data_IF_126122348749
#
_entry.id   IF_126122348749
#
_cell.length_a   1.000
_cell.length_b   1.000
_cell.length_c   1.000
_cell.angle_alpha   90.00
_cell.angle_beta   90.00
_cell.angle_gamma   90.00
#
_symmetry.space_group_name_H-M   'P 1'
#
loop_
_entity.id
_entity.type
_entity.pdbx_description
1 polymer ?
#
# COMPACT_ATOMS: atom_id res chain seq x y z
N UNK A 1 -6.39 43.58 -31.00
CA UNK A 1 -5.19 43.47 -30.77
C UNK A 1 -4.89 42.17 -30.05
N UNK A 2 -6.18 41.97 -29.15
CA UNK A 2 -5.94 40.61 -27.95
C UNK A 2 -6.60 39.43 -28.17
N UNK A 3 -6.76 39.52 -29.90
CA UNK A 3 -7.40 38.12 -30.69
C UNK A 3 -6.54 37.55 -31.20
N UNK A 4 -5.29 37.46 -31.21
CA UNK A 4 -3.50 36.20 -31.45
C UNK A 4 -3.72 35.93 -30.61
N UNK A 5 -3.92 36.51 -29.45
CA UNK A 5 -3.52 35.56 -27.75
C UNK A 5 -4.13 34.50 -27.53
N UNK A 6 -5.27 34.36 -27.73
CA UNK A 6 -6.56 33.51 -27.00
C UNK A 6 -6.20 32.51 -28.09
N UNK A 7 -6.15 32.10 -29.30
CA UNK A 7 -6.06 31.16 -30.40
C UNK A 7 -4.55 30.16 -29.90
N UNK A 8 -3.46 30.96 -29.71
CA UNK A 8 -1.75 30.56 -28.36
C UNK A 8 -2.45 30.17 -27.06
N UNK A 9 -2.92 30.76 -26.73
CA UNK A 9 -3.29 29.94 -25.08
C UNK A 9 -3.86 28.83 -25.26
N UNK A 10 -5.12 28.51 -26.13
CA UNK A 10 -6.04 27.61 -26.74
C UNK A 10 -5.08 26.41 -27.12
N UNK A 11 -4.41 27.02 -28.21
CA UNK A 11 -3.13 25.31 -28.44
C UNK A 11 -2.04 25.08 -27.25
N UNK A 12 -1.52 26.00 -26.85
CA UNK A 12 -0.68 25.05 -25.56
C UNK A 12 -1.91 24.74 -24.43
N UNK A 13 -2.56 24.79 -24.09
CA UNK A 13 -3.50 24.59 -23.18
C UNK A 13 -4.22 22.45 -23.64
N UNK A 14 -4.31 22.88 -25.26
CA UNK A 14 -4.91 21.46 -25.38
C UNK A 14 -3.13 20.63 -25.71
N UNK A 15 -2.53 21.48 -26.00
CA UNK A 15 -1.05 20.85 -25.99
C UNK A 15 -0.48 19.81 -24.80
N UNK A 16 -0.52 21.12 -23.35
CA UNK A 16 -0.58 20.68 -22.34
C UNK A 16 -1.38 19.26 -21.85
N UNK A 17 -2.72 19.29 -22.00
CA UNK A 17 -3.42 18.38 -22.02
C UNK A 17 -3.37 17.33 -22.76
N UNK A 18 -3.09 16.96 -23.78
CA UNK A 18 -2.51 16.02 -24.61
C UNK A 18 -1.62 15.47 -24.24
N UNK A 19 -0.49 16.01 -23.74
CA UNK A 19 0.74 15.08 -22.92
C UNK A 19 0.43 15.00 -21.48
N UNK A 20 -0.50 15.64 -20.78
CA UNK A 20 -0.61 14.89 -19.74
C UNK A 20 -1.58 13.66 -20.08
N UNK A 21 -2.93 13.55 -20.52
CA UNK A 21 -3.58 12.87 -20.71
C UNK A 21 -2.40 11.56 -21.81
N UNK A 22 -1.70 11.49 -22.56
CA UNK A 22 -0.82 11.14 -22.70
C UNK A 22 -0.29 9.81 -21.82
N UNK A 23 0.47 11.16 -20.98
CA UNK A 23 1.05 10.79 -19.77
C UNK A 23 0.96 9.72 -19.11
N UNK A 24 -0.65 9.96 -18.54
CA UNK A 24 -1.44 9.31 -17.72
C UNK A 24 -1.78 7.98 -18.55
N UNK A 25 -2.07 7.90 -19.94
CA UNK A 25 -3.14 6.85 -20.49
C UNK A 25 -1.66 5.87 -20.77
N UNK A 26 -0.01 5.83 -21.18
CA UNK A 26 0.70 4.74 -21.15
C UNK A 26 0.99 4.67 -19.16
N UNK A 27 0.60 5.15 -18.33
CA UNK A 27 1.19 4.90 -17.15
C UNK A 27 2.76 5.35 -17.26
N UNK A 28 3.20 6.08 -17.53
CA UNK A 28 4.69 6.71 -17.46
C UNK A 28 5.26 7.44 -16.12
N UNK A 29 4.71 7.42 -15.47
CA UNK A 29 4.77 7.83 -13.70
C UNK A 29 3.82 6.79 -12.90
N UNK A 30 4.07 5.98 -13.18
CA UNK A 30 3.27 4.80 -12.08
C UNK A 30 4.26 4.83 -11.08
N UNK A 31 5.38 4.79 -11.20
CA UNK A 31 6.37 4.74 -10.49
C UNK A 31 6.45 5.68 -9.15
N UNK A 32 6.40 7.01 -9.39
CA UNK A 32 6.36 8.01 -8.78
C UNK A 32 5.12 8.30 -7.83
N UNK A 33 3.84 7.46 -9.03
CA UNK A 33 2.49 7.88 -8.21
C UNK A 33 2.21 7.17 -6.61
N UNK A 34 3.09 5.99 -6.94
CA UNK A 34 3.40 5.01 -6.10
C UNK A 34 3.78 5.66 -4.90
N UNK A 35 4.94 6.65 -5.26
CA UNK A 35 5.99 6.31 -3.85
C UNK A 35 5.38 7.85 -3.28
N UNK A 36 4.27 9.12 -4.33
CA UNK A 36 3.98 9.65 -3.78
C UNK A 36 2.90 9.64 -2.48
N UNK A 37 2.10 8.01 -2.84
CA UNK A 37 0.80 7.95 -1.70
C UNK A 37 1.62 7.35 -0.58
N UNK A 38 2.60 6.91 -0.80
CA UNK A 38 3.76 6.05 0.27
C UNK A 38 4.61 7.04 1.06
N UNK A 39 4.10 8.67 0.72
CA UNK A 39 4.74 9.46 1.49
C UNK A 39 3.88 9.61 2.78
N UNK A 40 4.55 9.29 4.45
CA UNK A 40 3.73 9.37 5.44
C UNK A 40 2.76 10.87 5.43
N UNK A 41 1.60 10.96 4.66
CA UNK A 41 0.61 11.79 4.47
C UNK A 41 -0.50 11.82 5.21
N UNK A 42 -0.32 10.99 6.46
CA UNK A 42 -1.40 11.07 7.32
C UNK A 42 -0.34 11.55 8.77
N UNK A 43 -0.70 12.18 9.70
CA UNK A 43 -0.15 12.57 11.09
C UNK A 43 -1.03 11.65 12.03
N UNK A 44 -1.95 11.50 11.40
CA UNK A 44 -3.17 11.22 12.88
C UNK A 44 -2.82 9.47 13.02
N UNK A 45 -2.67 9.14 11.57
CA UNK A 45 -2.17 7.53 12.05
C UNK A 45 -1.14 7.00 12.31
N UNK A 46 -0.03 8.09 13.09
CA UNK A 46 1.23 7.73 13.67
C UNK A 46 0.96 8.14 14.97
N UNK A 47 0.39 9.14 15.53
CA UNK A 47 0.32 9.61 16.59
C UNK A 47 -0.93 9.27 18.04
N UNK A 48 -2.35 8.49 17.37
CA UNK A 48 -3.25 7.65 18.17
C UNK A 48 -2.52 6.38 19.13
N UNK A 49 -2.24 6.47 20.30
CA UNK A 49 -2.89 4.91 20.74
C UNK A 49 -3.67 4.62 20.41
N UNK A 50 -3.47 3.05 19.99
CA UNK A 50 -4.71 2.91 19.52
C UNK A 50 -4.94 2.23 20.79
N UNK A 51 -6.46 2.52 20.62
CA UNK A 51 -7.78 1.80 21.41
C UNK A 51 -7.71 0.09 21.75
N UNK A 52 -8.07 -0.11 23.22
CA UNK A 52 -8.11 -0.89 23.79
C UNK A 52 -9.15 -1.82 23.06
N UNK A 53 -9.30 -2.99 22.25
CA UNK A 53 -10.45 -3.62 21.91
C UNK A 53 -10.10 -4.83 22.29
N UNK A 54 -11.42 -5.04 23.25
CA UNK A 54 -11.49 -7.10 23.85
C UNK A 54 -11.91 -7.38 22.52
N UNK A 55 -12.78 -7.12 21.88
CA UNK A 55 -13.64 -8.28 20.95
C UNK A 55 -12.25 -7.92 19.41
N UNK A 56 -11.49 -7.38 19.22
CA UNK A 56 -11.00 -7.17 18.02
C UNK A 56 -10.64 -8.80 17.73
N UNK A 57 -10.53 -9.11 16.60
CA UNK A 57 -11.20 -10.35 16.38
C UNK A 57 -9.30 -11.23 15.54
N UNK A 58 -8.10 -10.69 15.82
CA UNK A 58 -7.48 -10.82 15.38
C UNK A 58 -5.76 -10.06 16.64
N UNK A 59 -4.64 -11.10 16.66
CA UNK A 59 -3.79 -10.36 17.78
C UNK A 59 -2.88 -11.04 17.19
N UNK A 60 -1.40 -10.49 17.01
CA UNK A 60 -0.18 -10.83 17.28
C UNK A 60 0.41 -11.67 18.74
N UNK A 61 0.93 -12.48 18.35
CA UNK A 61 2.08 -13.55 19.27
C UNK A 61 3.05 -13.55 18.92
N UNK A 62 4.25 -12.64 19.85
CA UNK A 62 5.37 -12.40 19.87
C UNK A 62 6.39 -13.48 19.70
N UNK A 63 7.53 -14.11 19.14
CA UNK A 63 8.33 -14.91 19.52
C UNK A 63 9.32 -14.83 19.54
N UNK A 64 10.07 -14.32 20.82
CA UNK A 64 11.56 -13.51 20.97
C UNK A 64 12.86 -14.83 20.97
N UNK A 65 13.37 -15.14 19.74
CA UNK A 65 14.43 -16.25 20.13
C UNK A 65 15.53 -16.18 18.67
N UNK A 66 16.41 -16.16 18.74
CA UNK A 66 17.51 -16.52 17.76
C UNK A 66 17.79 -17.36 17.80
N UNK A 67 16.28 -18.67 16.67
CA UNK A 67 16.38 -19.59 16.70
C UNK A 67 16.64 -20.34 15.61
N UNK A 68 17.42 -21.53 14.94
CA UNK A 68 17.68 -22.48 13.87
C UNK A 68 16.16 -22.95 13.40
N UNK A 69 15.72 -22.86 12.10
CA UNK A 69 14.45 -22.79 11.61
C UNK A 69 13.60 -24.69 12.36
N UNK A 70 14.81 -25.58 12.11
CA UNK A 70 13.84 -26.69 12.37
C UNK A 70 13.31 -26.68 14.45
N UNK A 71 14.46 -25.68 14.96
CA UNK A 71 13.96 -25.41 16.67
C UNK A 71 13.00 -24.46 16.72
N UNK A 72 12.73 -23.35 15.85
CA UNK A 72 11.55 -22.40 15.96
C UNK A 72 10.34 -23.38 15.50
N UNK A 73 10.32 -24.83 14.42
CA UNK A 73 9.00 -25.34 14.35
C UNK A 73 8.17 -26.12 15.54
N UNK A 74 9.31 -26.67 16.23
CA UNK A 74 9.49 -27.57 17.60
C UNK A 74 8.46 -26.24 18.62
N UNK A 75 8.83 -25.09 18.79
CA UNK A 75 8.19 -24.41 19.66
C UNK A 75 6.98 -23.97 19.26
N UNK A 76 6.57 -23.68 18.15
CA UNK A 76 5.56 -23.40 17.05
C UNK A 76 4.55 -24.41 17.38
N UNK A 77 5.19 -25.76 17.47
CA UNK A 77 4.23 -26.91 17.86
C UNK A 77 3.62 -26.88 19.22
N UNK A 78 4.38 -26.54 20.38
CA UNK A 78 4.15 -26.00 21.32
C UNK A 78 2.97 -24.99 22.02
N UNK A 79 3.70 -23.96 20.90
CA UNK A 79 3.00 -22.90 21.07
C UNK A 79 1.46 -22.68 20.57
N UNK A 80 1.31 -23.56 19.52
CA UNK A 80 -0.17 -23.80 19.02
C UNK A 80 -1.18 -24.61 19.66
N UNK A 81 -0.26 -25.59 20.45
CA UNK A 81 -0.98 -26.79 21.51
C UNK A 81 -1.47 -25.87 22.53
N UNK A 82 -1.11 -24.91 23.50
CA UNK A 82 -1.52 -23.75 24.11
C UNK A 82 -2.34 -22.93 23.45
N UNK A 83 -2.31 -22.23 22.07
CA UNK A 83 -3.13 -21.48 21.56
C UNK A 83 -4.52 -22.21 21.53
N UNK A 84 -4.83 -23.41 20.78
CA UNK A 84 -5.82 -23.99 20.50
C UNK A 84 -6.32 -24.78 22.46
N UNK A 85 -5.88 -24.84 22.68
CA UNK A 85 -6.61 -25.40 24.85
C UNK A 85 -6.82 -23.73 24.86
N UNK A 86 -6.52 -22.47 24.32
CA UNK A 86 -6.94 -21.44 24.70
C UNK A 86 -8.35 -20.58 24.33
N UNK A 87 -8.47 -21.62 22.93
CA UNK A 87 -9.39 -21.38 22.07
C UNK A 87 -9.05 -20.99 20.93
N UNK A 88 -7.92 -20.38 20.36
CA UNK A 88 -8.06 -19.87 19.00
C UNK A 88 -8.23 -20.46 18.02
N UNK A 89 -8.77 -19.98 17.46
CA UNK A 89 -9.59 -20.50 15.99
C UNK A 89 -8.86 -20.55 14.92
N UNK A 90 -7.65 -19.68 14.51
CA UNK A 90 -6.66 -19.80 13.10
C UNK A 90 -5.42 -19.46 13.92
N UNK A 91 -4.21 -19.92 13.66
CA UNK A 91 -2.97 -19.75 14.06
C UNK A 91 -2.31 -19.60 12.46
N UNK A 92 -1.82 -18.11 12.30
CA UNK A 92 -0.78 -18.00 11.06
C UNK A 92 0.58 -18.61 11.49
N UNK A 93 1.30 -19.09 10.81
CA UNK A 93 2.70 -19.76 11.40
C UNK A 93 3.91 -19.20 10.04
N UNK A 94 4.34 -18.28 10.17
CA UNK A 94 5.14 -17.85 8.77
C UNK A 94 6.55 -18.74 8.47
N UNK A 95 6.80 -19.33 7.54
CA UNK A 95 7.81 -20.49 7.01
C UNK A 95 8.88 -19.65 7.05
N UNK A 96 9.86 -20.02 7.25
CA UNK A 96 11.48 -19.81 6.87
C UNK A 96 11.62 -20.34 5.52
N UNK A 97 12.32 -19.00 4.41
CA UNK A 97 12.27 -18.76 2.96
C UNK A 97 13.02 -20.10 2.38
N UNK A 98 14.21 -20.70 3.36
CA UNK A 98 14.98 -21.62 3.02
C UNK A 98 14.95 -22.40 4.47
N UNK A 99 14.00 -22.69 4.72
CA UNK A 99 13.62 -24.07 5.52
C UNK A 99 14.40 -25.31 4.77
N UNK A 100 15.27 -26.24 5.55
CA UNK A 100 15.66 -27.50 4.89
C UNK A 100 14.53 -28.75 5.14
N UNK A 101 14.26 -29.14 4.44
CA UNK A 101 13.41 -30.34 4.75
C UNK A 101 14.15 -31.58 4.64
N UNK A 102 13.93 -32.00 6.10
CA UNK A 102 14.65 -33.32 6.84
C UNK A 102 13.57 -33.81 7.80
N UNK A 103 13.46 -34.70 7.75
CA UNK A 103 12.62 -36.16 8.73
C UNK A 103 11.91 -35.13 9.84
N UNK A 104 12.44 -34.25 10.83
CA UNK A 104 12.45 -33.91 11.73
C UNK A 104 11.22 -32.95 11.76
N UNK A 105 11.81 -31.63 10.63
CA UNK A 105 11.06 -30.91 10.15
C UNK A 105 9.45 -31.06 9.58
N UNK A 106 9.64 -32.36 8.54
CA UNK A 106 8.11 -33.47 8.39
C UNK A 106 7.27 -33.61 9.23
N UNK A 107 7.78 -34.23 10.66
CA UNK A 107 7.58 -34.59 11.74
C UNK A 107 6.19 -33.45 12.41
N UNK A 108 7.08 -31.89 12.28
CA UNK A 108 6.42 -31.04 12.99
C UNK A 108 5.79 -30.15 12.26
N UNK A 109 5.91 -30.42 10.83
CA UNK A 109 4.88 -29.83 10.25
C UNK A 109 3.52 -30.41 9.83
N UNK A 110 3.45 -32.08 10.41
CA UNK A 110 2.14 -32.62 10.48
C UNK A 110 1.80 -32.61 10.99
N UNK A 111 2.40 -32.63 12.18
CA UNK A 111 2.04 -32.30 14.11
C UNK A 111 1.25 -31.04 14.17
N UNK A 112 1.89 -29.94 13.21
CA UNK A 112 0.80 -28.49 13.33
C UNK A 112 -0.28 -29.09 12.68
N UNK A 113 -0.07 -28.53 11.21
CA UNK A 113 -1.81 -29.29 10.55
C UNK A 113 -2.58 -30.31 11.02
N UNK A 114 -2.16 -31.40 12.03
CA UNK A 114 -3.29 -32.44 12.84
C UNK A 114 -4.17 -31.24 13.90
N UNK A 115 -3.26 -30.05 13.95
CA UNK A 115 -3.88 -29.23 15.00
C UNK A 115 -5.57 -28.67 14.63
N UNK A 116 -5.91 -28.77 13.02
CA UNK A 116 -6.21 -28.41 12.35
C UNK A 116 -7.05 -26.69 12.70
N UNK A 117 -6.19 -25.80 13.26
CA UNK A 117 -6.18 -24.28 12.94
C UNK A 117 -4.87 -23.81 12.24
N UNK A 118 -4.26 -24.06 11.94
CA UNK A 118 -2.75 -23.63 11.06
C UNK A 118 -2.93 -22.91 9.93
N UNK A 119 -2.44 -22.16 9.53
CA UNK A 119 -1.99 -21.48 8.21
C UNK A 119 -0.57 -21.53 7.95
N UNK A 120 0.20 -22.13 6.87
CA UNK A 120 1.17 -21.65 6.45
C UNK A 120 1.76 -20.79 5.73
N UNK A 121 2.16 -19.30 6.40
CA UNK A 121 2.51 -17.96 5.31
C UNK A 121 3.93 -18.27 4.81
N UNK A 122 4.10 -17.87 3.56
CA UNK A 122 5.68 -18.29 2.93
C UNK A 122 5.92 -16.08 2.94
N UNK A 123 6.83 -16.15 3.52
CA UNK A 123 7.71 -15.10 3.03
C UNK A 123 8.35 -14.82 1.48
N UNK A 124 7.74 -14.42 0.83
CA UNK A 124 8.54 -14.12 -0.33
C UNK A 124 10.74 -13.45 0.02
N UNK A 125 11.09 -14.11 -0.33
CA UNK A 125 12.55 -14.03 -0.44
C UNK A 125 13.20 -12.66 -0.98
N UNK A 126 12.12 -12.01 -1.72
CA UNK A 126 12.57 -10.60 -2.51
C UNK A 126 11.42 -9.79 -1.87
N UNK A 127 10.60 -9.99 -0.87
CA UNK A 127 9.94 -9.10 -0.52
C UNK A 127 10.54 -8.83 0.75
N UNK A 128 11.92 -8.06 0.44
CA UNK A 128 12.73 -8.08 1.83
C UNK A 128 11.94 -6.73 1.97
N UNK A 129 11.92 -6.25 3.07
CA UNK A 129 10.92 -5.18 3.94
C UNK A 129 12.21 -4.29 4.08
N UNK A 130 13.77 -4.45 3.79
CA UNK A 130 14.93 -3.50 3.48
C UNK A 130 14.82 -3.21 2.39
N UNK A 131 14.83 -1.33 2.25
CA UNK A 131 14.74 -0.79 0.97
C UNK A 131 16.27 -0.80 0.37
N UNK A 132 16.49 -1.05 -0.83
CA UNK A 132 15.68 -0.68 -2.07
C UNK A 132 15.21 -1.46 -2.86
N UNK A 133 15.49 -2.13 -2.95
CA UNK A 133 15.71 -3.81 -4.12
C UNK A 133 14.64 -4.39 -4.06
N UNK A 134 13.54 -4.76 -3.40
CA UNK A 134 12.52 -6.35 -3.01
C UNK A 134 11.53 -5.39 -3.85
N UNK A 135 10.96 -4.04 -3.79
CA UNK A 135 9.46 -3.68 -3.62
C UNK A 135 9.46 -3.77 -5.13
N UNK A 136 10.04 -3.29 -6.26
CA UNK A 136 10.02 -3.35 -7.69
C UNK A 136 9.42 -4.27 -8.30
N UNK A 137 9.45 -5.82 -7.55
CA UNK A 137 8.95 -7.37 -8.26
C UNK A 137 7.60 -7.36 -8.37
N UNK A 138 7.06 -6.90 -7.09
CA UNK A 138 5.12 -7.10 -7.36
C UNK A 138 4.65 -6.27 -8.27
N UNK A 139 5.91 -5.21 -9.21
CA UNK A 139 4.46 -4.33 -9.98
C UNK A 139 5.23 -5.50 -11.50
N UNK A 140 5.59 -6.20 -11.58
CA UNK A 140 5.84 -6.69 -12.47
C UNK A 140 4.95 -8.08 -12.06
N UNK A 141 3.55 -8.82 -13.14
CA UNK A 141 3.52 -10.32 -13.17
C UNK A 141 4.19 -11.54 -13.22
N UNK A 142 5.09 -11.03 -14.09
CA UNK A 142 6.13 -12.22 -14.45
C UNK A 142 6.64 -12.67 -13.34
N UNK A 143 6.67 -11.83 -12.32
CA UNK A 143 7.62 -12.41 -10.97
C UNK A 143 6.70 -12.67 -9.58
N UNK A 144 5.17 -13.11 -10.09
CA UNK A 144 4.11 -13.45 -9.31
C UNK A 144 4.43 -15.19 -9.21
N UNK A 145 5.59 -15.33 -9.22
CA UNK A 145 5.65 -16.95 -8.84
C UNK A 145 6.50 -17.31 -7.51
N UNK A 146 6.02 -18.40 -7.37
CA UNK A 146 6.56 -18.80 -5.65
C UNK A 146 6.42 -20.05 -5.62
N UNK A 147 7.98 -20.69 -5.20
CA UNK A 147 8.26 -22.17 -4.79
C UNK A 147 7.30 -22.76 -3.69
N UNK A 148 7.02 -23.87 -3.79
CA UNK A 148 6.13 -24.81 -3.08
C UNK A 148 6.65 -25.10 -1.70
N UNK A 149 6.47 -24.13 -0.17
CA UNK A 149 6.95 -24.14 1.12
C UNK A 149 7.75 -25.48 1.55
N UNK A 150 7.43 -27.03 1.25
CA UNK A 150 8.07 -28.56 1.33
C UNK A 150 8.29 -28.78 0.20
N UNK A 151 8.38 -27.98 -0.99
CA UNK A 151 8.22 -28.94 -2.72
C UNK A 151 7.14 -29.78 -2.94
N UNK A 152 6.28 -29.74 -2.48
CA UNK A 152 5.02 -31.15 -2.82
C UNK A 152 5.20 -32.31 -2.13
N UNK A 153 6.66 -32.48 -1.04
CA UNK A 153 6.41 -33.58 -0.06
C UNK A 153 5.54 -34.00 0.90
N UNK A 154 4.56 -32.96 1.01
CA UNK A 154 3.36 -32.61 1.67
C UNK A 154 2.40 -32.20 1.01
N UNK A 155 0.91 -32.34 1.13
CA UNK A 155 -0.39 -31.61 1.14
C UNK A 155 -0.30 -30.34 2.28
N UNK A 156 -0.24 -28.98 2.01
CA UNK A 156 0.02 -27.90 2.54
C UNK A 156 -0.96 -26.98 2.93
N UNK A 157 -1.39 -26.77 4.14
CA UNK A 157 -2.68 -25.59 4.19
C UNK A 157 -1.88 -24.63 4.38
N UNK A 158 -1.90 -23.37 2.97
CA UNK A 158 -0.27 -22.28 3.17
C UNK A 158 -1.18 -21.33 2.22
N UNK A 159 -0.23 -20.46 2.20
CA UNK A 159 -0.15 -19.01 1.15
C UNK A 159 1.08 -18.06 1.16
N UNK A 160 0.77 -16.79 0.96
CA UNK A 160 1.96 -16.08 0.22
C UNK A 160 1.36 -14.66 1.04
N UNK A 161 2.46 -14.01 1.98
CA UNK A 161 2.65 -12.44 2.50
C UNK A 161 2.41 -11.80 0.71
N UNK A 162 1.50 -11.24 0.07
CA UNK A 162 1.14 -10.99 -1.11
C UNK A 162 1.39 -9.61 -0.94
N UNK A 163 2.09 -9.11 -0.21
CA UNK A 163 1.56 -7.53 0.50
C UNK A 163 3.21 -6.67 0.02
N UNK A 164 3.02 -5.62 -0.56
CA UNK A 164 3.94 -4.43 -0.84
C UNK A 164 3.84 -3.58 0.53
N UNK A 165 4.16 -2.94 1.12
CA UNK A 165 4.24 -1.38 1.74
C UNK A 165 5.78 -1.15 1.42
N UNK A 166 6.05 0.19 1.67
CA UNK A 166 6.83 1.22 2.09
C UNK A 166 7.26 1.23 3.10
N UNK A 167 8.42 1.64 4.14
CA UNK A 167 8.18 1.70 5.71
C UNK A 167 7.15 3.18 6.05
N UNK A 168 7.42 3.94 5.45
CA UNK A 168 6.76 4.77 5.85
C UNK A 168 5.19 5.39 4.82
N UNK A 169 5.07 4.74 4.13
CA UNK A 169 3.67 4.24 3.22
C UNK A 169 2.54 4.04 4.20
N UNK A 170 1.29 4.94 3.60
CA UNK A 170 -0.12 4.70 4.72
C UNK A 170 -1.01 3.73 3.87
N UNK A 171 -0.34 3.19 2.66
CA UNK A 171 -1.08 2.07 2.02
C UNK A 171 -0.21 0.93 2.01
N UNK A 172 -0.85 -0.14 1.90
CA UNK A 172 -0.61 -1.52 1.88
C UNK A 172 -1.24 -1.59 0.44
N UNK A 173 -0.59 -2.62 -0.40
CA UNK A 173 -1.05 -3.26 -1.89
C UNK A 173 -0.89 -4.65 -1.44
N UNK A 174 -2.03 -5.91 -1.76
CA UNK A 174 -1.73 -7.22 -1.56
C UNK A 174 -2.63 -7.51 -2.58
N UNK A 175 -1.78 -8.93 -3.50
CA UNK A 175 -2.88 -9.55 -4.68
C UNK A 175 -3.15 -10.51 -3.63
N UNK A 176 -4.59 -10.68 -3.44
CA UNK A 176 -5.40 -11.90 -3.01
C UNK A 176 -5.26 -13.30 -4.02
N UNK A 177 -4.86 -13.36 -5.20
CA UNK A 177 -4.74 -14.19 -5.68
C UNK A 177 -3.66 -14.75 -6.68
N UNK A 178 -3.25 -13.98 -7.04
CA UNK A 178 -2.55 -13.45 -8.13
C UNK A 178 -1.20 -14.47 -8.47
N UNK A 179 -0.67 -15.08 -7.27
CA UNK A 179 0.79 -15.64 -7.05
C UNK A 179 0.66 -16.98 -7.72
N UNK A 180 1.78 -17.94 -8.07
CA UNK A 180 1.40 -18.90 -9.14
C UNK A 180 2.38 -20.11 -8.36
N UNK A 181 2.05 -21.27 -8.36
CA UNK A 181 3.75 -21.96 -7.96
C UNK A 181 4.26 -22.01 -8.65
N UNK A 182 5.70 -22.13 -9.04
CA UNK A 182 7.09 -22.00 -9.74
C UNK A 182 6.54 -23.83 -10.29
N UNK A 183 6.65 -24.72 -9.85
CA UNK A 183 6.17 -26.09 -10.94
C UNK A 183 4.98 -26.76 -11.63
N UNK A 184 3.69 -26.18 -10.82
CA UNK A 184 2.32 -26.79 -11.58
C UNK A 184 1.84 -25.21 -11.95
N UNK A 185 2.33 -24.44 -11.32
CA UNK A 185 1.44 -22.90 -11.84
C UNK A 185 0.22 -22.79 -11.49
N UNK A 186 -0.26 -23.34 -10.42
CA UNK A 186 -1.48 -23.23 -9.38
C UNK A 186 -1.89 -22.15 -8.77
N UNK A 187 -3.09 -21.25 -8.83
CA UNK A 187 -2.88 -20.68 -7.66
C UNK A 187 -2.74 -20.42 -6.26
N UNK A 188 -1.87 -19.61 -5.86
CA UNK A 188 -1.77 -19.72 -4.53
C UNK A 188 -2.13 -18.32 -3.78
N UNK A 189 -3.36 -18.42 -2.99
CA UNK A 189 -4.12 -17.13 -2.58
C UNK A 189 -2.73 -16.62 -1.62
N UNK A 190 -2.83 -14.94 -1.05
CA UNK A 190 -2.75 -14.60 0.55
C UNK A 190 -2.84 -15.75 1.41
N UNK A 191 -2.51 -15.78 2.29
CA UNK A 191 -2.30 -16.67 3.84
C UNK A 191 -3.34 -15.94 4.57
N UNK A 192 -3.63 -14.70 4.45
CA UNK A 192 -4.63 -13.95 5.29
C UNK A 192 -5.76 -14.56 4.80
N UNK A 193 -6.42 -14.77 3.40
CA UNK A 193 -7.44 -15.13 2.87
C UNK A 193 -7.67 -16.48 3.68
N UNK A 194 -6.57 -17.37 3.78
CA UNK A 194 -6.60 -18.88 4.09
C UNK A 194 -7.19 -18.94 5.52
N UNK A 195 -6.43 -17.82 5.91
CA UNK A 195 -6.58 -17.72 7.39
C UNK A 195 -8.34 -17.31 7.85
N UNK A 196 -8.71 -16.44 7.19
CA UNK A 196 -9.97 -16.22 7.42
C UNK A 196 -11.19 -17.32 6.95
N UNK A 197 -10.77 -18.38 6.22
CA UNK A 197 -11.38 -19.32 5.70
C UNK A 197 -11.40 -20.30 6.94
N UNK A 198 -10.34 -20.27 7.52
CA UNK A 198 -9.81 -21.06 8.83
C UNK A 198 -10.82 -20.90 10.07
N UNK A 199 -10.46 -19.43 10.42
CA UNK A 199 -11.46 -18.59 11.37
C UNK A 199 -12.69 -18.97 11.20
N UNK A 200 -13.34 -18.88 9.90
CA UNK A 200 -14.56 -18.56 9.70
C UNK A 200 -15.49 -20.40 9.70
N UNK A 201 -14.28 -21.30 9.85
CA UNK A 201 -14.85 -22.94 9.43
C UNK A 201 -15.33 -23.49 7.91
N UNK A 202 -15.09 -22.54 7.05
CA UNK A 202 -15.10 -22.23 5.72
C UNK A 202 -14.23 -23.99 5.21
N UNK A 203 -14.60 -24.82 4.80
CA UNK A 203 -13.90 -26.35 4.10
C UNK A 203 -12.62 -25.83 3.24
N UNK A 204 -11.40 -26.41 3.64
CA UNK A 204 -10.02 -26.19 2.71
C UNK A 204 -10.06 -26.09 1.29
N UNK A 205 -11.10 -27.16 0.79
CA UNK A 205 -11.33 -26.92 -0.53
C UNK A 205 -12.12 -25.72 -1.57
N UNK A 206 -12.77 -24.87 -0.19
CA UNK A 206 -13.24 -24.10 -0.96
C UNK A 206 -12.29 -22.81 -1.92
N UNK A 207 -13.29 -23.04 -3.35
CA UNK A 207 -12.29 -21.87 -4.35
C UNK A 207 -12.47 -20.64 -3.51
N UNK A 208 -11.48 -19.71 -3.77
CA UNK A 208 -11.54 -18.26 -3.55
C UNK A 208 -11.24 -17.85 -4.92
N UNK A 209 -12.65 -17.43 -5.79
CA UNK A 209 -13.28 -16.87 -7.17
C UNK A 209 -12.74 -15.66 -7.35
N UNK A 210 -11.68 -15.65 -8.34
CA UNK A 210 -11.21 -14.03 -9.06
C UNK A 210 -12.16 -13.83 -10.09
N UNK A 211 -12.98 -12.55 -9.65
CA UNK A 211 -13.89 -11.85 -10.98
C UNK A 211 -12.89 -10.87 -11.49
N UNK A 212 -13.28 -10.13 -12.62
CA UNK A 212 -12.33 -9.11 -13.37
C UNK A 212 -12.34 -7.57 -11.92
N UNK A 213 -12.83 -7.41 -10.74
CA UNK A 213 -13.24 -6.69 -10.45
C UNK A 213 -13.08 -7.00 -8.63
N UNK A 214 -13.45 -8.38 -8.39
CA UNK A 214 -13.34 -8.60 -6.65
C UNK A 214 -13.08 -10.26 -6.88
N UNK A 215 -12.82 -10.08 -6.11
CA UNK A 215 -12.18 -11.55 -5.84
C UNK A 215 -13.79 -12.09 -4.43
N UNK A 216 -13.84 -13.02 -4.12
CA UNK A 216 -14.58 -13.93 -3.44
C UNK A 216 -14.25 -14.83 -2.74
N UNK A 217 -15.11 -15.15 -1.88
CA UNK A 217 -14.55 -16.14 -0.66
C UNK A 217 -15.83 -16.05 0.57
N UNK A 218 -16.22 -17.70 0.24
CA UNK A 218 -17.49 -17.67 0.80
C UNK A 218 -18.58 -16.48 1.16
N UNK A 219 -18.86 -15.58 2.32
CA UNK A 219 -19.39 -14.40 2.55
C UNK A 219 -19.18 -12.91 2.16
N UNK A 220 -17.58 -13.29 2.08
CA UNK A 220 -16.72 -11.75 1.38
C UNK A 220 -16.33 -11.72 0.26
N UNK A 221 -16.36 -10.46 -0.16
CA UNK A 221 -16.60 -9.78 -1.31
C UNK A 221 -15.43 -8.88 -1.27
N UNK A 222 -13.89 -8.84 -1.76
CA UNK A 222 -12.78 -8.30 -1.97
C UNK A 222 -13.01 -7.06 -2.93
N UNK A 223 -12.89 -5.73 -2.95
CA UNK A 223 -12.83 -5.08 -4.12
C UNK A 223 -11.41 -5.52 -5.31
N UNK A 224 -11.08 -5.84 -6.74
CA UNK A 224 -10.34 -5.72 -7.00
C UNK A 224 -9.76 -4.54 -8.32
N UNK A 225 -8.65 -3.79 -8.27
CA UNK A 225 -8.53 -2.59 -8.82
C UNK A 225 -8.32 -3.28 -10.35
N UNK A 226 -8.24 -2.42 -11.34
CA UNK A 226 -7.77 -2.50 -12.87
C UNK A 226 -6.53 -3.62 -12.70
N UNK A 227 -5.49 -3.38 -12.06
CA UNK A 227 -3.79 -3.54 -11.98
C UNK A 227 -4.10 -4.59 -11.08
N UNK A 228 -4.86 -5.62 -10.69
CA UNK A 228 -5.19 -7.44 -9.98
C UNK A 228 -4.88 -6.77 -8.13
N UNK A 229 -4.75 -5.71 -7.92
CA UNK A 229 -4.41 -5.01 -6.63
C UNK A 229 -5.66 -4.90 -5.81
N UNK A 230 -5.20 -5.05 -4.31
CA UNK A 230 -6.55 -4.80 -3.60
C UNK A 230 -5.50 -3.83 -2.43
N UNK A 231 -5.74 -2.30 -2.33
CA UNK A 231 -5.39 -1.29 -1.64
C UNK A 231 -6.23 -1.41 -0.14
N UNK A 232 -4.89 -1.14 0.65
CA UNK A 232 -5.40 -1.18 2.06
C UNK A 232 -4.92 0.16 2.87
N UNK A 233 -5.63 0.73 3.68
CA UNK A 233 -5.27 2.06 4.06
C UNK A 233 -4.42 1.41 5.69
N UNK A 234 -2.97 1.73 6.15
CA UNK A 234 -2.63 1.34 7.53
C UNK A 234 -3.29 2.49 8.32
N UNK A 235 -3.77 1.30 9.02
CA UNK A 235 -4.08 2.11 10.13
C UNK A 235 -3.44 1.64 11.57
N UNK A 236 -4.00 2.19 12.79
CA UNK A 236 -3.51 1.75 14.20
C UNK A 236 -4.05 0.74 14.81
N UNK A 237 -3.96 -0.20 14.83
CA UNK A 237 -4.62 -1.38 14.91
C UNK A 237 -5.07 -1.32 16.77
N UNK A 238 -5.86 -2.03 17.46
CA UNK A 238 -6.17 -1.68 18.41
C UNK A 238 -5.49 -2.82 18.92
N UNK A 239 -5.19 -2.61 20.34
CA UNK A 239 -3.70 -3.43 21.09
C UNK A 239 -5.10 -4.28 22.19
N UNK A 240 -4.83 -5.43 22.38
CA UNK A 240 -5.29 -6.40 23.79
C UNK A 240 -4.91 -5.57 24.80
N UNK A 241 -5.78 -5.58 25.79
CA UNK A 241 -5.45 -5.39 27.08
C UNK A 241 -4.02 -6.02 27.76
N UNK A 242 -4.16 -7.12 27.52
CA UNK A 242 -3.14 -8.28 27.74
C UNK A 242 -2.67 -9.20 26.66
N UNK A 243 -1.08 -9.49 26.51
CA UNK A 243 -0.96 -10.04 25.61
C UNK A 243 -0.06 -11.14 25.86
N UNK A 244 0.20 -12.79 25.43
CA UNK A 244 1.07 -13.55 25.81
C UNK A 244 2.01 -13.26 24.98
N UNK A 245 3.28 -13.22 25.34
CA UNK A 245 4.90 -13.88 24.65
C UNK A 245 5.14 -14.84 24.85
N UNK A 246 5.88 -15.00 23.52
CA UNK A 246 7.40 -16.39 24.23
C UNK A 246 8.67 -15.79 23.79
N UNK A 247 9.01 -16.52 24.92
CA UNK A 247 10.81 -15.97 24.92
C UNK A 247 11.43 -17.71 24.79
N UNK A 248 12.44 -18.09 24.30
CA UNK A 248 12.57 -19.08 24.29
C UNK A 248 14.79 -18.93 24.98
N UNK A 249 14.56 -19.21 26.15
CA UNK A 249 16.18 -19.17 26.28
C UNK A 249 16.78 -19.81 25.96
N UNK A 250 18.41 -19.44 25.27
CA UNK A 250 18.89 -19.69 24.64
C UNK A 250 19.63 -20.81 24.98
N UNK A 251 20.25 -20.71 26.56
CA UNK A 251 20.60 -21.79 27.25
C UNK A 251 20.17 -23.13 27.45
N UNK A 252 18.89 -23.11 27.51
CA UNK A 252 18.24 -24.30 27.99
C UNK A 252 17.41 -25.03 26.56
N UNK A 253 17.17 -24.19 25.92
CA UNK A 253 16.00 -24.43 24.62
C UNK A 253 14.52 -24.42 25.35
N UNK A 254 14.57 -23.68 26.09
CA UNK A 254 12.76 -23.49 27.08
C UNK A 254 12.56 -22.57 26.76
N UNK A 255 10.84 -22.90 26.21
CA UNK A 255 9.58 -21.99 26.12
C UNK A 255 9.08 -21.37 27.30
N UNK A 256 9.27 -20.27 26.91
CA UNK A 256 8.92 -19.49 28.39
C UNK A 256 7.70 -18.69 28.23
N UNK A 257 7.06 -18.48 28.80
CA UNK A 257 5.68 -17.31 28.55
C UNK A 257 5.63 -16.38 29.78
N UNK A 258 5.52 -15.03 28.86
CA UNK A 258 5.40 -13.87 29.59
C UNK A 258 3.96 -13.08 29.23
N UNK A 259 3.70 -12.41 30.32
CA UNK A 259 2.32 -11.21 30.12
C UNK A 259 2.87 -9.87 29.71
N UNK A 260 2.64 -9.14 28.83
CA UNK A 260 2.80 -7.71 28.52
C UNK A 260 1.13 -6.95 28.77
N UNK A 261 1.02 -6.16 29.36
CA UNK A 261 0.03 -5.46 29.61
C UNK A 261 0.49 -4.03 29.00
N UNK A 262 -0.88 -3.44 28.58
CA UNK A 262 -0.60 -1.59 27.88
C UNK A 262 -0.92 -1.12 28.96
N UNK A 263 -2.07 -1.58 30.13
CA UNK A 263 -2.22 -0.93 31.22
C UNK A 263 -1.12 -0.34 31.88
N UNK A 264 -0.70 0.83 32.56
CA UNK A 264 -0.13 1.40 33.56
C UNK A 264 -0.13 1.12 34.54
N UNK A 265 -1.13 0.40 35.15
CA UNK A 265 -1.15 0.49 36.71
C UNK A 265 -1.24 -0.93 37.28
N UNK A 266 -1.12 -2.23 36.44
CA UNK A 266 -0.87 -3.36 36.41
C UNK A 266 0.25 -4.30 36.77
N UNK A 267 0.61 -4.22 37.93
CA UNK A 267 1.80 -5.14 38.32
C UNK A 267 1.66 -6.00 38.41
N UNK A 268 2.16 -7.01 37.64
CA UNK A 268 2.03 -7.99 37.48
C UNK A 268 0.48 -8.97 37.54
N UNK A 269 0.15 -8.59 35.71
CA UNK A 269 -0.83 -9.35 34.90
C UNK A 269 -0.71 -10.76 35.06
N UNK A 270 -1.64 -11.84 35.06
CA UNK A 270 -1.52 -13.43 35.43
C UNK A 270 -1.41 -14.09 33.51
N UNK A 271 -0.64 -15.15 33.71
CA UNK A 271 -0.91 -15.94 32.56
C UNK A 271 -2.16 -16.31 31.85
N UNK A 272 -3.31 -16.91 33.33
CA UNK A 272 -4.35 -17.09 32.76
C UNK A 272 -5.11 -16.03 31.98
N UNK A 273 -5.38 -15.13 32.41
CA UNK A 273 -5.70 -13.64 32.51
C UNK A 273 -5.32 -13.74 30.40
N UNK A 274 -3.84 -13.81 30.13
CA UNK A 274 -3.63 -13.77 29.26
C UNK A 274 -3.95 -14.45 28.05
N UNK A 275 -3.85 -15.88 28.21
CA UNK A 275 -4.19 -17.02 27.31
C UNK A 275 -6.00 -16.74 26.98
N UNK A 276 -6.17 -15.97 28.08
CA UNK A 276 -7.92 -15.51 27.26
C UNK A 276 -8.53 -14.84 26.71
N UNK A 277 -7.13 -13.86 26.10
CA UNK A 277 -7.67 -13.00 25.09
C UNK A 277 -7.43 -13.81 23.69
N UNK A 278 -6.61 -14.97 23.32
CA UNK A 278 -6.87 -15.41 22.22
C UNK A 278 -8.00 -16.16 21.94
N UNK A 279 -8.85 -16.53 22.99
CA UNK A 279 -10.43 -17.45 22.33
C UNK A 279 -11.47 -16.65 21.39
N UNK A 280 -11.71 -17.29 20.71
CA UNK A 280 -12.16 -17.23 19.37
C UNK A 280 -11.55 -16.65 18.19
N UNK A 281 -10.10 -16.14 18.76
CA UNK A 281 -9.63 -15.18 17.91
C UNK A 281 -8.88 -15.68 16.63
N UNK A 282 -8.03 -14.88 15.67
CA UNK A 282 -6.94 -15.30 14.64
C UNK A 282 -5.88 -14.55 15.41
N UNK A 283 -4.57 -15.80 15.60
CA UNK A 283 -3.31 -15.37 16.04
C UNK A 283 -2.26 -15.60 15.07
N UNK A 284 -1.58 -14.59 15.04
CA UNK A 284 -0.53 -14.68 13.98
C UNK A 284 0.64 -14.51 14.69
N UNK A 285 1.18 -15.39 14.64
CA UNK A 285 2.78 -15.80 15.05
C UNK A 285 3.79 -14.93 14.26
N UNK A 286 4.24 -13.81 15.13
CA UNK A 286 5.27 -12.83 14.61
C UNK A 286 6.74 -13.30 15.41
N UNK A 287 7.35 -13.63 14.18
CA UNK A 287 8.71 -13.96 14.85
C UNK A 287 10.03 -13.06 14.01
N UNK A 288 10.63 -11.81 14.91
CA UNK A 288 11.35 -10.78 14.51
C UNK A 288 12.30 -11.42 14.16
N UNK A 289 12.92 -12.69 14.09
CA UNK A 289 14.33 -13.59 14.00
C UNK A 289 14.21 -14.07 12.63
N UNK A 290 12.88 -13.92 11.74
CA UNK A 290 12.66 -14.87 10.29
C UNK A 290 13.36 -13.55 9.15
N UNK A 291 14.15 -12.86 9.30
CA UNK A 291 14.77 -12.40 8.33
C UNK A 291 16.74 -11.37 9.06
N UNK A 292 17.22 -11.02 8.27
CA UNK A 292 18.29 -10.31 8.32
C UNK A 292 18.67 -9.40 9.03
N UNK A 293 17.81 -8.30 9.67
CA UNK A 293 17.11 -7.57 10.63
C UNK A 293 15.76 -7.38 11.40
N UNK A 294 16.25 -8.07 12.29
CA UNK A 294 15.23 -8.58 14.25
C UNK A 294 14.34 -6.77 13.85
N UNK A 295 14.90 -5.39 13.44
CA UNK A 295 14.54 -4.16 13.68
C UNK A 295 13.26 -3.67 12.43
N UNK A 296 13.09 -4.47 11.97
CA UNK A 296 12.38 -4.41 10.18
C UNK A 296 10.38 -3.91 11.04
N UNK A 297 10.46 -2.78 10.22
CA UNK A 297 9.05 -1.77 10.80
C UNK A 297 8.30 -1.39 9.33
N UNK A 298 7.08 -1.69 9.92
CA UNK A 298 6.28 -3.17 9.94
C UNK A 298 6.84 -4.59 10.19
N UNK A 299 6.45 -5.08 10.81
CA UNK A 299 6.65 -6.76 11.07
C UNK A 299 5.69 -7.24 10.04
N UNK A 300 6.31 -8.60 9.37
CA UNK A 300 5.13 -9.31 8.72
C UNK A 300 3.80 -9.81 8.86
N UNK A 301 4.26 -10.00 10.58
CA UNK A 301 2.66 -10.19 11.45
C UNK A 301 1.67 -8.92 11.55
N UNK A 302 2.54 -7.51 11.46
CA UNK A 302 1.95 -6.53 11.13
C UNK A 302 1.16 -6.37 9.91
N UNK A 303 2.35 -6.76 9.08
CA UNK A 303 1.10 -6.59 7.75
C UNK A 303 0.26 -7.59 7.82
N UNK A 304 0.16 -8.64 7.83
CA UNK A 304 -0.96 -9.72 7.67
C UNK A 304 -1.97 -8.62 8.59
N UNK A 305 -2.05 -8.44 9.94
CA UNK A 305 -3.05 -7.56 10.47
C UNK A 305 -4.24 -6.59 9.47
N UNK A 306 -3.17 -6.12 9.25
CA UNK A 306 -3.79 -4.72 8.18
C UNK A 306 -4.50 -5.54 7.20
N UNK A 307 -4.39 -6.25 6.51
CA UNK A 307 -5.15 -6.88 5.58
C UNK A 307 -6.10 -7.59 6.24
N UNK A 308 -6.16 -8.37 7.33
CA UNK A 308 -7.38 -8.98 7.95
C UNK A 308 -8.31 -8.03 8.51
N UNK A 309 -7.73 -7.21 8.75
CA UNK A 309 -8.72 -5.54 9.21
C UNK A 309 -9.40 -5.37 7.79
N UNK A 310 -8.70 -5.22 7.41
CA UNK A 310 -9.12 -4.33 5.79
C UNK A 310 -10.64 -5.18 5.17
N UNK A 311 -10.14 -6.78 5.81
CA UNK A 311 -10.93 -7.85 4.78
C UNK A 311 -12.58 -7.82 5.84
N UNK A 312 -12.20 -7.94 7.11
CA UNK A 312 -13.28 -8.10 8.15
C UNK A 312 -14.20 -7.13 8.07
N UNK A 313 -13.51 -5.49 7.93
CA UNK A 313 -13.90 -4.25 8.24
C UNK A 313 -14.62 -3.43 7.23
N UNK A 314 -14.61 -4.48 5.79
CA UNK A 314 -14.55 -3.99 4.25
C UNK A 314 -13.99 -2.77 4.11
N UNK A 315 -12.82 -2.54 4.83
CA UNK A 315 -12.28 -0.83 4.79
C UNK A 315 -10.89 -0.96 3.85
N UNK A 316 -11.65 -0.83 2.51
CA UNK A 316 -10.88 -1.10 1.22
C UNK A 316 -10.51 0.49 1.30
N UNK A 317 -9.02 0.93 0.13
CA UNK A 317 -9.09 1.86 -0.61
C UNK A 317 -9.44 1.60 -2.08
N UNK A 318 -10.78 2.57 -2.88
CA UNK A 318 -10.64 3.11 -3.94
C UNK A 318 -9.92 3.81 -4.53
N UNK A 319 -9.38 3.63 -5.63
CA UNK A 319 -8.81 4.11 -7.04
C UNK A 319 -10.06 4.73 -8.20
N UNK A 320 -9.45 5.75 -8.05
CA UNK A 320 -10.40 6.85 -8.91
C UNK A 320 -9.37 7.51 -9.93
N UNK A 321 -9.26 6.20 -10.63
CA UNK A 321 -8.59 6.83 -12.26
C UNK A 321 -9.21 7.62 -13.67
N UNK A 322 -10.37 7.52 -13.51
CA UNK A 322 -11.58 7.77 -14.50
C UNK A 322 -11.58 9.83 -14.34
N UNK A 323 -11.58 9.77 -12.97
CA UNK A 323 -11.72 11.16 -12.69
C UNK A 323 -10.13 12.26 -12.58
N UNK A 324 -8.98 11.19 -12.57
CA UNK A 324 -7.95 11.76 -12.93
C UNK A 324 -7.99 12.83 -14.33
N UNK A 325 -9.05 12.11 -15.29
CA UNK A 325 -8.78 13.15 -16.82
C UNK A 325 -9.44 14.17 -16.54
N UNK A 326 -10.83 14.33 -16.17
CA UNK A 326 -11.70 15.13 -15.68
C UNK A 326 -10.91 16.58 -15.16
N UNK A 327 -10.36 15.95 -13.95
CA UNK A 327 -8.99 16.80 -13.05
C UNK A 327 -8.57 17.91 -14.17
N UNK A 328 -7.43 16.74 -14.60
CA UNK A 328 -7.15 17.51 -15.92
C UNK A 328 -7.14 18.19 -16.47
N UNK A 329 -8.57 18.22 -17.11
CA UNK A 329 -9.05 18.81 -17.97
C UNK A 329 -9.40 20.03 -17.79
N UNK A 330 -10.21 20.15 -16.41
CA UNK A 330 -10.51 21.02 -15.43
C UNK A 330 -9.18 22.49 -14.68
N UNK A 331 -8.29 21.36 -14.25
CA UNK A 331 -7.15 21.95 -14.25
C UNK A 331 -6.63 22.96 -15.06
N UNK A 332 -6.20 22.93 -16.58
CA UNK A 332 -5.75 23.10 -17.49
C UNK A 332 -7.11 24.23 -18.04
N UNK A 333 -8.57 23.99 -17.96
CA UNK A 333 -8.81 25.09 -17.93
C UNK A 333 -9.01 26.34 -17.28
N UNK A 334 -8.89 25.96 -15.97
CA UNK A 334 -9.07 26.99 -14.94
C UNK A 334 -7.56 28.06 -14.96
N UNK A 335 -6.29 27.27 -15.31
CA UNK A 335 -5.05 27.68 -15.54
C UNK A 335 -5.22 28.96 -17.26
N UNK A 336 -5.65 28.42 -18.12
CA UNK A 336 -5.62 28.93 -19.35
C UNK A 336 -6.61 30.32 -18.86
N UNK A 337 -7.69 30.11 -18.33
CA UNK A 337 -8.69 31.20 -18.24
C UNK A 337 -7.66 32.42 -17.07
N UNK A 338 -7.39 32.01 -15.81
CA UNK A 338 -6.41 32.74 -15.00
C UNK A 338 -5.19 33.48 -15.38
N UNK A 339 -4.52 32.47 -17.00
CA UNK A 339 -3.48 33.05 -17.56
C UNK A 339 -3.42 34.16 -18.84
N UNK A 340 -4.95 34.07 -19.02
CA UNK A 340 -5.64 35.31 -20.04
C UNK A 340 -5.99 36.17 -19.26
N UNK A 341 -6.43 36.13 -18.07
CA UNK A 341 -7.30 37.22 -17.70
C UNK A 341 -6.10 37.93 -16.43
N UNK A 342 -5.13 37.77 -16.06
CA UNK A 342 -4.20 37.41 -15.30
C UNK A 342 -2.67 38.09 -15.67
N UNK A 343 -1.36 38.77 -14.69
CA UNK A 343 -0.38 38.43 -14.93
C UNK A 343 0.09 37.57 -15.00
N UNK A 344 1.63 37.37 -15.39
CA UNK A 344 2.45 36.00 -15.17
C UNK A 344 2.33 35.44 -14.37
N UNK A 345 2.72 36.53 -13.40
CA UNK A 345 3.54 36.09 -11.38
C UNK A 345 2.09 35.55 -11.10
N UNK A 346 0.92 35.95 -11.29
CA UNK A 346 -0.29 36.06 -10.80
C UNK A 346 0.05 34.28 -10.85
N UNK A 347 -0.44 33.96 -12.28
CA UNK A 347 -0.72 32.32 -12.67
C UNK A 347 0.51 31.36 -11.87
N UNK A 348 1.70 32.06 -11.91
CA UNK A 348 2.70 30.87 -10.78
C UNK A 348 2.25 30.94 -9.62
N UNK A 349 1.83 31.91 -8.95
CA UNK A 349 1.67 31.69 -7.49
C UNK A 349 0.13 30.95 -7.29
N UNK A 350 -0.69 31.27 -8.52
CA UNK A 350 -1.92 30.16 -8.39
C UNK A 350 -1.90 29.20 -8.68
N UNK A 351 -0.76 28.79 -9.56
CA UNK A 351 -0.01 26.93 -9.86
C UNK A 351 0.19 26.62 -8.49
N UNK A 352 1.08 27.46 -7.69
CA UNK A 352 1.47 26.68 -6.41
C UNK A 352 0.24 26.44 -5.53
N UNK A 353 -0.70 27.82 -5.61
CA UNK A 353 -1.70 27.37 -4.37
C UNK A 353 -2.24 25.89 -4.92
N UNK A 354 -2.82 26.29 -6.41
CA UNK A 354 -3.67 25.13 -6.54
C UNK A 354 -2.80 23.47 -6.52
N UNK A 355 -1.61 23.80 -6.69
CA UNK A 355 -1.10 21.99 -6.25
C UNK A 355 -1.18 21.79 -4.98
N UNK A 356 -0.86 22.90 -3.95
CA UNK A 356 -0.70 22.67 -2.63
C UNK A 356 -2.50 22.05 -2.08
N UNK A 357 -3.52 22.84 -2.88
CA UNK A 357 -4.97 22.86 -2.11
C UNK A 357 -5.27 21.41 -2.92
N UNK A 358 -4.78 20.96 -4.18
CA UNK A 358 -4.67 19.49 -4.61
C UNK A 358 -4.44 18.33 -3.82
N UNK A 359 -2.89 18.77 -3.50
CA UNK A 359 -2.56 17.61 -2.37
C UNK A 359 -3.07 17.98 -0.73
N UNK A 360 -3.68 18.50 -0.45
CA UNK A 360 -4.53 18.38 0.53
C UNK A 360 -5.94 17.72 0.25
N UNK A 361 -6.91 18.35 -0.74
CA UNK A 361 -7.77 17.75 -1.15
C UNK A 361 -7.72 16.31 -1.50
N UNK A 362 -6.63 15.74 -2.17
CA UNK A 362 -6.58 14.32 -2.39
C UNK A 362 -6.24 13.66 -0.68
N UNK A 363 -5.19 14.40 0.31
CA UNK A 363 -5.42 13.79 1.39
C UNK A 363 -6.49 13.89 2.19
N UNK A 364 -7.62 14.40 2.25
CA UNK A 364 -8.41 14.87 2.78
C UNK A 364 -9.87 13.53 2.41
N UNK A 365 -9.56 13.02 1.29
CA UNK A 365 -10.19 12.25 0.35
C UNK A 365 -9.72 10.85 0.53
N UNK A 366 -8.64 10.51 0.82
CA UNK A 366 -7.75 9.71 1.84
C UNK A 366 -8.22 9.26 3.21
N UNK A 367 -8.40 10.29 3.70
CA UNK A 367 -8.50 10.81 5.21
C UNK A 367 -9.67 10.27 5.13
N UNK A 368 -10.85 10.65 5.09
CA UNK A 368 -12.06 10.37 4.86
C UNK A 368 -13.26 9.46 4.74
N UNK A 369 -12.76 9.43 3.34
CA UNK A 369 -13.91 8.93 2.19
C UNK A 369 -12.68 7.50 1.75
N UNK A 370 -11.59 6.88 2.13
CA UNK A 370 -10.86 5.80 1.85
C UNK A 370 -10.53 6.21 0.08
N UNK A 371 -10.53 7.52 -0.41
CA UNK A 371 -10.30 7.54 -1.85
C UNK A 371 -9.09 7.84 -2.37
N UNK A 372 -8.63 7.29 -3.24
CA UNK A 372 -6.95 7.95 -3.56
C UNK A 372 -7.37 8.31 -5.28
N UNK A 373 -7.11 9.69 -5.29
CA UNK A 373 -6.95 10.11 -6.64
C UNK A 373 -5.55 10.42 -6.88
N UNK A 374 -4.80 10.09 -8.45
CA UNK A 374 -3.47 10.16 -8.40
C UNK A 374 -3.31 11.47 -8.50
N UNK A 375 -2.24 11.99 -7.50
CA UNK A 375 -1.97 13.41 -7.27
C UNK A 375 -1.18 13.88 -8.59
N UNK A 376 -0.36 13.11 -9.01
CA UNK A 376 1.35 13.39 -9.52
C UNK A 376 0.52 14.02 -11.18
N UNK A 377 -0.60 13.13 -11.65
CA UNK A 377 -1.33 13.52 -13.29
C UNK A 377 -1.53 14.66 -13.32
N UNK A 378 -2.56 15.40 -12.18
CA UNK A 378 -3.36 16.44 -12.06
C UNK A 378 -2.45 17.50 -11.45
N UNK A 379 -1.42 17.49 -10.90
CA UNK A 379 -0.17 18.91 -10.39
C UNK A 379 0.59 18.80 -11.51
N UNK A 380 1.04 17.69 -12.55
CA UNK A 380 1.79 17.79 -13.94
C UNK A 380 1.36 18.91 -14.62
N UNK A 381 -0.31 18.86 -15.05
CA UNK A 381 -0.43 20.25 -16.07
C UNK A 381 -0.49 21.13 -15.27
N UNK A 382 -1.13 21.58 -13.60
CA UNK A 382 -0.95 22.97 -12.71
C UNK A 382 0.40 23.30 -13.23
N UNK A 383 1.42 22.43 -12.85
CA UNK A 383 2.83 23.26 -12.69
C UNK A 383 2.45 23.42 -14.09
N UNK A 384 2.44 22.48 -15.22
CA UNK A 384 3.22 23.17 -17.02
C UNK A 384 2.55 24.37 -17.12
N UNK A 385 1.12 24.30 -16.90
CA UNK A 385 0.13 25.53 -17.32
C UNK A 385 0.94 27.12 -16.07
N UNK A 386 1.34 26.96 -14.99
CA UNK A 386 2.30 27.79 -14.40
C UNK A 386 3.33 28.69 -14.59
N UNK A 387 4.08 27.31 -15.55
CA UNK A 387 5.52 27.90 -16.11
C UNK A 387 5.29 28.36 -17.59
N UNK A 388 4.65 27.49 -18.29
CA UNK A 388 4.76 27.86 -19.82
C UNK A 388 3.54 28.99 -20.14
N UNK A 389 2.60 28.80 -20.07
CA UNK A 389 1.02 30.18 -20.08
C UNK A 389 2.04 31.28 -19.76
N UNK A 390 2.88 31.81 -18.83
CA UNK A 390 3.79 32.98 -18.87
C UNK A 390 4.42 33.13 -19.87
N UNK A 391 4.96 32.13 -20.61
CA UNK A 391 6.16 32.53 -21.32
C UNK A 391 5.78 32.89 -22.92
N UNK A 392 4.21 32.11 -22.75
CA UNK A 392 3.80 32.20 -23.88
C UNK A 392 2.93 33.61 -24.11
N UNK A 393 2.57 34.21 -22.90
CA UNK A 393 2.16 35.35 -22.44
C UNK A 393 3.15 36.38 -23.12
N UNK A 394 4.42 36.79 -22.40
CA UNK A 394 5.79 37.43 -22.57
C UNK A 394 5.81 37.21 -24.23
N UNK A 395 5.97 36.17 -24.85
CA UNK A 395 6.22 36.06 -25.80
C UNK A 395 5.39 36.23 -27.26
N UNK A 396 4.04 36.66 -26.60
CA UNK A 396 2.89 37.03 -27.55
C UNK A 396 2.97 39.22 -27.22
N UNK A 397 3.19 39.28 -26.30
CA UNK A 397 3.62 40.51 -25.96
C UNK A 397 4.32 41.23 -26.66
N UNK A 398 5.45 40.73 -26.25
CA UNK A 398 7.08 41.50 -26.89
C UNK A 398 6.42 41.18 -28.46
N UNK A 399 5.94 40.32 -29.05
CA UNK A 399 5.89 40.10 -30.50
C UNK A 399 4.96 41.38 -31.10
N UNK A 400 4.19 41.44 -29.96
CA UNK A 400 3.46 42.89 -30.09
C UNK A 400 3.86 44.03 -30.51
N UNK A 401 4.41 44.51 -29.07
CA UNK A 401 5.34 45.32 -28.83
C UNK A 401 5.88 45.69 -30.13
N UNK A 402 7.13 44.93 -30.72
CA UNK A 402 7.74 44.91 -31.39
C UNK A 402 7.03 45.82 -33.01
N UNK A 403 5.83 44.62 -33.35
CA UNK A 403 5.34 45.15 -34.32
C UNK A 403 4.82 46.52 -34.29
N UNK A 404 4.28 46.94 -33.32
CA UNK A 404 3.92 48.17 -32.45
C UNK A 404 4.87 49.05 -32.58
N UNK A 405 5.93 48.71 -32.25
CA UNK A 405 7.31 49.73 -32.80
C UNK A 405 8.09 49.88 -34.12
N UNK A 406 8.16 48.42 -34.54
CA UNK A 406 8.54 48.52 -36.22
C UNK A 406 7.05 49.83 -37.24
N UNK A 407 5.75 50.08 -36.63
CA UNK A 407 4.76 50.16 -37.40
C UNK A 407 5.10 52.21 -36.85
N UNK A 408 5.22 52.34 -36.09
CA UNK A 408 5.27 53.68 -35.46
C UNK A 408 6.55 53.81 -35.66
N UNK A 409 7.59 53.17 -36.39
CA UNK A 409 8.84 53.77 -36.94
C UNK A 409 8.58 53.93 -38.58
N UNK A 410 7.93 53.21 -39.21
CA UNK A 410 7.40 53.62 -40.36
C UNK A 410 7.00 54.86 -40.53
N UNK A 411 5.89 55.55 -39.70
CA UNK A 411 5.26 56.42 -39.54
C UNK A 411 5.81 57.82 -39.18
N UNK A 412 6.87 57.19 -38.48
CA UNK A 412 7.75 58.58 -38.11
C UNK A 412 8.81 59.37 -39.27
N UNK A 413 9.37 57.63 -39.78
CA UNK A 413 9.82 58.26 -40.94
C UNK A 413 8.86 58.73 -42.45
N UNK A 414 7.86 58.44 -42.37
CA UNK A 414 6.99 58.93 -43.30
C UNK A 414 6.88 60.47 -43.09
N UNK A 415 6.33 60.97 -41.45
CA UNK A 415 6.06 62.52 -41.52
C UNK A 415 7.86 63.03 -41.52
N UNK A 416 8.69 62.52 -41.31
CA UNK A 416 9.79 63.18 -41.65
C UNK A 416 10.01 63.25 -42.96
N UNK A 417 10.05 62.82 -44.15
CA UNK A 417 10.26 62.75 -45.08
C UNK A 417 9.04 63.79 -46.07
N UNK A 418 7.64 64.04 -45.23
CA UNK A 418 6.92 65.07 -45.35
C UNK A 418 7.74 66.57 -44.94
N UNK A 419 8.42 66.29 -44.10
CA UNK A 419 8.77 67.68 -43.15
C UNK A 419 10.29 68.23 -44.21
N UNK A 420 10.58 67.19 -45.08
CA UNK A 420 12.12 67.48 -46.14
C UNK A 420 11.67 68.27 -47.29
N UNK A 421 10.30 67.50 -47.74
CA UNK A 421 9.80 67.84 -49.09
C UNK A 421 9.07 69.50 -48.88
#
# INVERSE_FOLDING_TARGET
MKTSLAPRFMLWSMLIFSLSATVMGLRLLQSFELRLLDLPLDTRSFRGAPAEDPDYPFVLFSLWAPLPPADYLRHCVSIVGDLKKAGAKGVLIPLPVDMPWIPKVKEQIEELQKSGIVVFGMRLRELSTSSPAGARMLDNPKNWWVRHPVFHHIDLFWGVLSARFEVLGTIYRFLPTQYRESNRGEPVPDASLQLLKRHFGYPDDLEIQQGSYRVRFGSHTIPLSTNGYVYVKRVPLPRPAYSVFAVVSPEIDSLQYMVSTFRRNEKNPSLEAGWKTYKNKIVILDWPGMGDDPFVFPSPGQVYQQILNAVVTNSYVTLMDEWNLLLIFLAVAIMAGLGYATRGWVLFISSILLSAGFVWFTRWLLGQHNIIMDPLYVLLPILLCGVLLPIVKLSGEKKIAEETVGELREELKRLEGLHRG
#
